data_IF_749139882597
#
_entry.id   IF_749139882597
#
_cell.length_a   1.000
_cell.length_b   1.000
_cell.length_c   1.000
_cell.angle_alpha   90.00
_cell.angle_beta   90.00
_cell.angle_gamma   90.00
#
_symmetry.space_group_name_H-M   'P 1'
#
loop_
_entity.id
_entity.type
_entity.pdbx_description
1 polymer ?
#
# COMPACT_ATOMS: atom_id res chain seq x y z
N UNK A 1 51.17 -69.82 76.98
CA UNK A 1 51.28 -70.91 77.47
C UNK A 1 49.93 -71.32 77.10
N UNK A 2 49.51 -72.63 76.16
CA UNK A 2 50.32 -73.63 76.24
C UNK A 2 48.72 -74.20 75.21
N UNK A 3 49.31 -74.95 74.19
CA UNK A 3 50.45 -76.20 73.62
C UNK A 3 49.79 -77.61 74.01
N UNK A 4 48.98 -78.07 72.95
CA UNK A 4 49.35 -79.76 72.97
C UNK A 4 48.61 -80.12 71.64
N UNK A 5 48.90 -80.27 70.41
CA UNK A 5 49.24 -81.74 69.96
C UNK A 5 48.63 -82.84 70.43
N UNK A 6 47.76 -82.87 69.11
CA UNK A 6 48.12 -84.08 68.10
C UNK A 6 47.39 -85.48 68.49
N UNK A 7 47.40 -86.39 67.73
CA UNK A 7 47.30 -86.55 65.91
C UNK A 7 46.09 -87.59 65.17
N UNK A 8 46.38 -86.70 63.82
CA UNK A 8 46.37 -87.74 62.78
C UNK A 8 45.45 -88.85 62.43
N UNK A 9 44.53 -89.03 61.52
CA UNK A 9 44.30 -90.09 60.57
C UNK A 9 43.28 -89.68 59.55
N UNK A 10 44.13 -89.85 58.31
CA UNK A 10 43.28 -89.72 56.67
C UNK A 10 42.36 -90.32 56.30
N UNK A 11 41.62 -89.24 55.18
CA UNK A 11 40.97 -89.73 54.28
C UNK A 11 39.32 -89.90 54.78
N UNK A 12 38.90 -88.95 54.13
CA UNK A 12 37.46 -89.29 53.19
C UNK A 12 36.85 -88.40 52.77
N UNK A 13 37.18 -87.92 51.28
CA UNK A 13 36.60 -86.98 50.60
C UNK A 13 35.05 -86.74 50.61
N UNK A 14 34.89 -85.98 50.36
CA UNK A 14 33.47 -85.25 49.91
C UNK A 14 33.37 -83.22 50.46
N UNK A 15 33.54 -82.74 49.30
CA UNK A 15 32.67 -81.44 49.86
C UNK A 15 32.39 -81.23 48.10
N UNK A 16 31.18 -81.55 47.72
CA UNK A 16 30.10 -81.57 46.29
C UNK A 16 30.25 -79.86 46.06
N UNK A 17 30.84 -79.23 44.99
CA UNK A 17 30.91 -78.16 44.12
C UNK A 17 30.15 -78.95 42.71
N UNK A 18 28.71 -78.08 43.54
CA UNK A 18 27.59 -77.45 42.38
C UNK A 18 26.95 -76.14 42.01
N UNK A 19 27.72 -75.87 41.07
CA UNK A 19 27.05 -74.45 40.39
C UNK A 19 26.31 -75.32 39.08
N UNK A 20 24.59 -75.38 39.44
CA UNK A 20 23.73 -75.64 38.83
C UNK A 20 23.02 -73.80 38.31
N UNK A 21 24.17 -73.86 37.35
CA UNK A 21 23.51 -72.73 36.13
C UNK A 21 22.22 -73.34 35.28
N UNK A 22 21.42 -72.25 36.07
CA UNK A 22 19.39 -72.48 35.25
C UNK A 22 19.83 -72.35 33.63
N UNK A 23 19.87 -73.41 33.17
CA UNK A 23 19.66 -72.94 31.34
C UNK A 23 18.51 -72.12 30.72
N UNK A 24 17.56 -72.72 31.34
CA UNK A 24 16.18 -71.73 31.03
C UNK A 24 16.23 -70.65 30.62
N UNK A 25 16.58 -70.17 31.85
CA UNK A 25 16.11 -68.70 32.10
C UNK A 25 16.86 -67.83 31.18
N UNK A 26 18.70 -68.41 30.75
CA UNK A 26 19.34 -67.81 29.56
C UNK A 26 18.31 -67.81 28.48
N UNK A 27 17.43 -68.82 28.35
CA UNK A 27 17.20 -68.89 26.68
C UNK A 27 15.45 -68.03 26.53
N UNK A 28 14.95 -68.05 27.83
CA UNK A 28 14.13 -67.17 28.14
C UNK A 28 14.58 -65.86 27.58
N UNK A 29 15.13 -65.32 28.45
CA UNK A 29 15.65 -63.84 28.64
C UNK A 29 16.49 -63.46 27.16
N UNK A 30 17.05 -64.33 26.25
CA UNK A 30 17.43 -64.21 24.84
C UNK A 30 16.30 -64.37 23.69
N UNK A 31 15.53 -64.92 23.90
CA UNK A 31 14.23 -65.12 22.89
C UNK A 31 13.24 -63.61 23.81
N UNK A 32 13.39 -63.13 24.54
CA UNK A 32 12.63 -61.77 24.73
C UNK A 32 13.31 -60.85 24.59
N UNK A 33 14.46 -60.70 24.49
CA UNK A 33 15.51 -59.35 23.79
C UNK A 33 15.69 -59.60 22.55
N UNK A 34 15.18 -60.76 22.02
CA UNK A 34 15.17 -60.90 20.34
C UNK A 34 13.67 -60.59 19.89
N UNK A 35 12.82 -60.49 20.35
CA UNK A 35 11.61 -60.10 20.43
C UNK A 35 11.57 -58.69 20.15
N UNK A 36 11.83 -57.81 21.77
CA UNK A 36 12.14 -56.50 22.08
C UNK A 36 12.94 -55.75 20.57
N UNK A 37 14.06 -56.11 20.40
CA UNK A 37 14.48 -55.63 19.09
C UNK A 37 14.13 -56.14 17.88
N UNK A 38 13.43 -57.09 17.24
CA UNK A 38 12.40 -56.78 16.42
C UNK A 38 11.08 -56.11 16.51
N UNK A 39 10.66 -55.81 17.60
CA UNK A 39 9.70 -55.05 17.40
C UNK A 39 9.92 -53.93 17.65
N UNK A 40 11.30 -52.98 18.24
CA UNK A 40 12.31 -52.03 17.55
C UNK A 40 12.68 -51.86 16.54
N UNK A 41 13.04 -52.72 15.59
CA UNK A 41 13.24 -52.99 14.59
C UNK A 41 12.21 -52.45 13.63
N UNK A 42 11.05 -53.05 14.02
CA UNK A 42 10.13 -53.36 13.15
C UNK A 42 9.47 -51.63 12.82
N UNK A 43 9.55 -51.08 14.37
CA UNK A 43 8.36 -49.70 14.65
C UNK A 43 9.47 -48.88 13.89
N UNK A 44 11.04 -48.73 14.25
CA UNK A 44 11.59 -47.65 13.14
C UNK A 44 11.63 -47.80 12.18
N UNK A 45 11.96 -49.08 11.47
CA UNK A 45 11.67 -49.19 10.24
C UNK A 45 9.92 -48.77 9.49
N UNK A 46 9.33 -49.08 10.19
CA UNK A 46 8.14 -47.88 9.46
C UNK A 46 8.07 -46.53 9.87
N UNK A 47 8.31 -46.00 10.99
CA UNK A 47 8.93 -44.71 11.20
C UNK A 47 9.68 -43.94 10.06
N UNK A 48 10.66 -44.74 9.52
CA UNK A 48 11.39 -44.03 9.07
C UNK A 48 10.64 -44.17 7.76
N UNK A 49 10.07 -44.98 6.96
CA UNK A 49 9.27 -45.31 6.09
C UNK A 49 8.14 -44.54 5.82
N UNK A 50 7.47 -43.63 6.93
CA UNK A 50 6.91 -42.75 6.85
C UNK A 50 7.58 -41.43 7.12
N UNK A 51 8.56 -41.31 7.47
CA UNK A 51 9.26 -39.92 7.73
C UNK A 51 9.01 -38.82 6.40
N UNK A 52 9.70 -39.47 5.53
CA UNK A 52 9.72 -38.77 4.11
C UNK A 52 8.06 -38.25 4.00
N UNK A 53 7.12 -39.12 3.89
CA UNK A 53 5.83 -38.30 4.30
C UNK A 53 4.95 -37.42 4.74
N UNK A 54 5.62 -37.52 5.84
CA UNK A 54 5.43 -36.49 7.34
C UNK A 54 6.09 -35.41 7.17
N UNK A 55 8.06 -35.39 6.47
CA UNK A 55 8.05 -34.13 6.15
C UNK A 55 7.71 -33.17 4.68
N UNK A 56 7.29 -34.44 3.88
CA UNK A 56 6.46 -33.79 2.47
C UNK A 56 5.27 -33.03 3.36
N UNK A 57 4.55 -33.58 3.97
CA UNK A 57 2.99 -33.17 4.18
C UNK A 57 3.83 -31.57 5.02
N UNK A 58 4.55 -31.53 5.94
CA UNK A 58 4.88 -30.51 6.70
C UNK A 58 5.64 -29.40 5.85
N UNK A 59 5.99 -29.94 4.72
CA UNK A 59 6.78 -28.38 3.93
C UNK A 59 5.83 -27.92 3.39
N UNK A 60 5.11 -28.87 2.87
CA UNK A 60 3.31 -28.36 1.87
C UNK A 60 2.45 -27.35 3.01
N UNK A 61 2.16 -27.68 4.16
CA UNK A 61 1.60 -27.01 5.11
C UNK A 61 2.38 -25.65 5.39
N UNK A 62 3.83 -25.77 5.95
CA UNK A 62 4.69 -24.51 5.96
C UNK A 62 4.34 -23.83 4.46
N UNK A 63 4.41 -24.42 2.91
CA UNK A 63 4.38 -23.73 1.96
C UNK A 63 3.25 -23.14 1.60
N UNK A 64 2.31 -23.67 2.18
CA UNK A 64 0.77 -23.33 2.54
C UNK A 64 0.82 -22.04 3.48
N UNK A 65 1.14 -21.80 4.32
CA UNK A 65 0.83 -20.93 5.08
C UNK A 65 1.73 -19.37 4.63
N UNK A 66 2.42 -20.21 3.80
CA UNK A 66 3.37 -18.75 3.79
C UNK A 66 2.94 -17.88 1.81
N UNK A 67 1.82 -18.48 1.51
CA UNK A 67 1.47 -18.27 0.03
C UNK A 67 -0.26 -17.13 0.97
N UNK A 68 -0.31 -18.03 1.89
CA UNK A 68 -1.35 -17.25 2.78
C UNK A 68 -1.17 -16.29 3.07
N UNK A 69 0.56 -16.63 3.77
CA UNK A 69 0.32 -14.61 4.32
C UNK A 69 1.31 -13.71 3.40
N UNK A 70 1.34 -14.21 2.12
CA UNK A 70 2.11 -13.33 0.71
C UNK A 70 0.83 -13.08 0.40
N UNK A 71 -0.29 -13.90 0.16
CA UNK A 71 -1.54 -12.99 -0.11
C UNK A 71 -2.02 -11.99 0.48
N UNK A 72 -1.80 -12.15 2.05
CA UNK A 72 -2.55 -11.10 2.78
C UNK A 72 -2.03 -9.79 3.03
N UNK A 73 -0.06 -10.35 2.64
CA UNK A 73 0.82 -9.12 2.45
C UNK A 73 -0.08 -8.36 1.26
N UNK A 74 0.68 -9.01 -0.06
CA UNK A 74 0.14 -8.62 -1.42
C UNK A 74 -0.87 -7.51 -1.49
N UNK A 75 -2.06 -7.96 -0.64
CA UNK A 75 -3.33 -7.42 -0.89
C UNK A 75 -3.51 -5.89 0.59
N UNK A 76 -2.63 -6.47 1.54
CA UNK A 76 -2.15 -4.92 2.16
C UNK A 76 -1.31 -3.54 1.26
N UNK A 77 -0.55 -4.47 1.16
CA UNK A 77 0.24 -3.56 0.24
C UNK A 77 -0.13 -2.98 -0.88
N UNK A 78 -0.86 -3.73 -1.96
CA UNK A 78 -1.57 -2.79 -2.80
C UNK A 78 -2.94 -1.86 -2.59
N UNK A 79 -3.60 -2.05 -1.39
CA UNK A 79 -4.42 -0.90 -1.39
C UNK A 79 -3.88 0.07 -0.39
N UNK A 80 -2.37 0.14 -0.05
CA UNK A 80 -1.61 1.20 0.92
C UNK A 80 -0.79 1.91 -0.22
N UNK A 81 -0.46 1.56 -1.07
CA UNK A 81 0.26 1.97 -2.17
C UNK A 81 -0.70 2.90 -3.07
N UNK A 82 -2.03 3.43 -3.03
CA UNK A 82 -3.11 4.00 -3.83
C UNK A 82 -3.08 5.54 -3.45
N UNK A 83 -2.59 6.52 -4.10
CA UNK A 83 -2.55 7.92 -3.87
C UNK A 83 -3.80 8.05 -3.35
N UNK A 84 -4.40 8.74 -2.55
CA UNK A 84 -5.86 9.41 -2.58
C UNK A 84 -5.55 10.55 -2.40
N UNK A 85 -6.02 11.34 -3.34
CA UNK A 85 -6.09 13.13 -3.61
C UNK A 85 -7.48 13.48 -2.97
N UNK A 86 -7.52 14.70 -1.86
CA UNK A 86 -8.80 14.76 -1.21
C UNK A 86 -8.67 16.56 -2.02
N UNK A 87 -10.11 16.59 -2.80
CA UNK A 87 -10.01 17.80 -3.42
C UNK A 87 -10.92 18.94 -2.13
N UNK A 88 -10.70 19.83 -1.59
CA UNK A 88 -12.11 20.45 -0.62
C UNK A 88 -11.81 22.25 -1.27
N UNK A 89 -13.40 22.38 -0.68
CA UNK A 89 -13.66 23.70 -0.55
C UNK A 89 -13.86 24.38 0.43
N UNK A 90 -13.18 25.60 0.72
CA UNK A 90 -13.26 26.08 2.51
C UNK A 90 -12.73 27.45 2.30
N UNK A 91 -12.42 28.39 3.69
CA UNK A 91 -12.54 29.41 3.58
C UNK A 91 -12.77 30.44 2.87
N UNK A 92 -13.85 30.56 2.48
CA UNK A 92 -14.93 31.34 1.62
C UNK A 92 -16.43 30.90 1.65
N UNK A 93 -16.94 31.71 0.90
CA UNK A 93 -18.55 31.36 0.38
C UNK A 93 -18.40 31.40 -1.32
N UNK A 94 -18.88 30.24 -1.64
CA UNK A 94 -19.65 30.22 -3.09
C UNK A 94 -18.40 30.30 -3.81
N UNK A 95 -18.16 31.15 -4.75
CA UNK A 95 -16.94 31.13 -5.96
C UNK A 95 -16.14 31.96 -5.12
N UNK A 96 -15.86 32.27 -3.74
CA UNK A 96 -14.90 32.93 -3.01
C UNK A 96 -14.52 32.10 -1.96
N UNK A 97 -14.68 31.08 -2.08
CA UNK A 97 -14.13 29.55 -2.05
C UNK A 97 -12.62 29.35 -1.95
N UNK A 98 -12.40 29.02 -1.47
CA UNK A 98 -10.52 28.60 -1.29
C UNK A 98 -10.77 27.18 -1.93
N UNK A 99 -9.88 26.51 -2.96
CA UNK A 99 -10.14 25.44 -3.68
C UNK A 99 -8.49 24.41 -2.83
N UNK A 100 -8.60 23.65 -1.97
CA UNK A 100 -7.34 22.63 -1.32
C UNK A 100 -7.15 21.99 -1.90
N UNK A 101 -5.93 21.05 -2.17
CA UNK A 101 -5.72 19.84 -2.54
C UNK A 101 -5.07 18.94 -1.15
N UNK A 102 -5.48 18.42 -1.31
CA UNK A 102 -4.59 17.50 0.49
C UNK A 102 -4.57 16.38 -0.21
N UNK A 103 -3.12 15.75 0.47
CA UNK A 103 -2.50 14.33 -0.20
C UNK A 103 -3.15 13.48 1.38
N UNK A 104 -4.20 12.71 0.88
CA UNK A 104 -3.99 11.61 2.28
C UNK A 104 -3.40 10.08 1.75
N UNK A 105 -2.82 10.02 0.78
CA UNK A 105 -1.89 8.59 0.35
C UNK A 105 -0.86 9.12 1.18
N UNK A 106 -0.34 7.78 1.45
CA UNK A 106 0.95 7.49 1.97
C UNK A 106 2.36 8.10 1.72
N UNK A 107 1.96 7.98 0.06
CA UNK A 107 3.24 8.37 -0.39
C UNK A 107 3.18 9.92 -1.00
N UNK A 108 4.36 10.35 -1.07
CA UNK A 108 4.59 11.62 -1.29
C UNK A 108 4.13 11.96 -2.87
N UNK A 109 3.45 13.23 -2.91
CA UNK A 109 3.09 13.42 -4.77
C UNK A 109 3.85 14.61 -4.64
N UNK A 110 3.78 15.02 -6.21
CA UNK A 110 4.32 16.25 -6.74
C UNK A 110 2.92 16.51 -7.55
N UNK A 111 2.78 17.98 -7.48
CA UNK A 111 1.69 18.42 -7.64
C UNK A 111 2.33 19.06 -9.24
N UNK A 112 2.15 18.75 -10.34
CA UNK A 112 2.55 18.62 -11.64
C UNK A 112 1.55 20.07 -12.20
N UNK A 113 0.15 20.05 -12.30
CA UNK A 113 -1.07 21.01 -12.87
C UNK A 113 -2.25 20.81 -12.49
N UNK A 114 -2.78 21.20 -12.58
CA UNK A 114 -4.69 21.77 -12.40
C UNK A 114 -5.19 22.02 -13.56
N UNK A 115 -5.97 21.72 -14.11
CA UNK A 115 -6.65 21.31 -15.04
C UNK A 115 -8.38 21.76 -14.49
N UNK A 116 -8.52 23.16 -15.68
CA UNK A 116 -10.21 23.39 -15.31
C UNK A 116 -11.19 23.07 -16.43
N UNK A 117 -12.03 22.42 -16.17
CA UNK A 117 -13.08 22.37 -17.07
C UNK A 117 -14.66 22.99 -16.97
N UNK A 118 -14.75 23.66 -17.43
CA UNK A 118 -16.38 24.59 -17.52
C UNK A 118 -17.00 23.79 -18.32
N UNK A 119 -18.18 23.61 -17.70
CA UNK A 119 -19.43 23.07 -19.03
C UNK A 119 -20.40 24.05 -18.74
N UNK A 120 -20.91 24.04 -19.53
CA UNK A 120 -21.70 25.25 -20.27
C UNK A 120 -23.14 24.27 -20.26
N UNK A 121 -24.37 25.08 -19.99
CA UNK A 121 -25.66 24.50 -20.27
C UNK A 121 -26.15 23.63 -21.31
N UNK A 122 -25.10 23.80 -22.34
CA UNK A 122 -25.63 23.31 -23.52
C UNK A 122 -25.13 21.74 -23.84
N UNK A 123 -24.06 21.59 -22.88
CA UNK A 123 -23.02 20.57 -22.28
C UNK A 123 -21.54 20.90 -23.08
N UNK A 124 -21.40 22.29 -23.76
CA UNK A 124 -20.15 21.89 -24.06
C UNK A 124 -18.96 22.21 -22.79
N UNK A 125 -17.82 21.48 -22.86
CA UNK A 125 -16.59 21.87 -21.78
C UNK A 125 -15.28 22.31 -22.53
N UNK A 126 -15.51 23.34 -22.09
CA UNK A 126 -14.41 24.17 -22.51
C UNK A 126 -13.38 23.90 -21.35
N UNK A 127 -12.12 23.42 -21.68
CA UNK A 127 -11.17 23.27 -20.87
C UNK A 127 -9.97 24.48 -20.83
N UNK A 128 -9.36 25.15 -19.65
CA UNK A 128 -8.34 25.32 -18.91
C UNK A 128 -7.22 24.86 -18.74
N UNK A 129 -6.06 25.13 -18.57
CA UNK A 129 -5.00 24.71 -17.56
C UNK A 129 -4.13 25.81 -17.03
N UNK A 130 -3.90 25.41 -15.77
CA UNK A 130 -3.83 26.57 -15.29
C UNK A 130 -2.30 25.99 -14.34
N UNK A 131 -1.59 26.08 -15.13
CA UNK A 131 0.23 25.71 -13.95
C UNK A 131 0.22 27.10 -13.06
N UNK A 132 0.39 28.44 -13.45
CA UNK A 132 0.89 29.63 -12.46
C UNK A 132 0.01 30.04 -12.34
N UNK A 133 0.79 30.86 -10.97
CA UNK A 133 -0.74 31.35 -9.67
C UNK A 133 -0.62 32.82 -10.27
N UNK A 134 -0.80 33.58 -10.83
CA UNK A 134 -0.35 35.04 -11.77
C UNK A 134 -1.19 36.14 -10.48
N UNK A 135 -1.74 36.07 -9.48
CA UNK A 135 -2.35 37.05 -8.77
C UNK A 135 -0.87 36.98 -7.45
N UNK A 136 0.13 36.34 -7.43
CA UNK A 136 1.23 36.94 -6.39
C UNK A 136 2.25 37.40 -6.79
N UNK A 137 2.07 37.19 -8.34
CA UNK A 137 3.18 37.79 -8.71
C UNK A 137 3.39 39.51 -8.89
N UNK A 138 2.15 40.47 -8.94
CA UNK A 138 2.03 41.74 -8.96
C UNK A 138 2.39 42.45 -7.84
N UNK A 139 2.33 41.26 -6.73
CA UNK A 139 2.45 41.94 -5.03
C UNK A 139 3.80 41.31 -4.22
N UNK A 140 4.57 40.48 -4.43
CA UNK A 140 5.64 39.68 -4.32
C UNK A 140 7.24 40.25 -4.44
N UNK A 141 7.59 41.19 -3.48
CA UNK A 141 8.93 41.69 -3.84
C UNK A 141 10.30 40.26 -3.35
N UNK A 142 10.77 39.57 -4.26
CA UNK A 142 11.41 38.58 -4.64
C UNK A 142 12.66 38.37 -3.14
N UNK A 143 12.09 38.08 -2.07
CA UNK A 143 12.91 38.11 -0.81
C UNK A 143 13.45 37.38 0.04
N UNK A 144 12.58 35.79 -0.13
CA UNK A 144 12.05 34.60 -0.10
C UNK A 144 12.15 32.88 -0.72
N UNK A 145 12.84 32.16 -0.46
CA UNK A 145 13.12 31.18 -1.49
C UNK A 145 11.77 30.38 -1.49
N UNK A 146 10.52 30.59 -0.44
CA UNK A 146 9.62 29.84 -0.01
C UNK A 146 8.69 30.59 -0.53
N UNK A 147 8.76 32.14 -1.17
CA UNK A 147 7.72 32.52 -1.61
C UNK A 147 7.21 32.46 -3.01
N UNK A 148 8.41 31.74 -3.79
CA UNK A 148 8.40 31.53 -5.17
C UNK A 148 7.87 30.10 -5.56
N UNK A 149 7.84 29.14 -4.44
CA UNK A 149 6.66 28.03 -4.30
C UNK A 149 5.95 28.23 -3.84
N UNK A 150 5.17 29.46 -3.17
CA UNK A 150 4.21 29.79 -3.06
C UNK A 150 3.38 30.65 -4.43
N UNK A 151 4.25 30.85 -5.02
CA UNK A 151 3.85 31.66 -6.24
C UNK A 151 3.39 30.61 -7.86
N UNK A 152 3.71 29.33 -7.69
CA UNK A 152 2.97 28.58 -8.52
C UNK A 152 2.12 27.72 -7.86
N UNK A 153 1.03 27.16 -8.48
CA UNK A 153 0.24 25.94 -7.90
C UNK A 153 0.72 24.85 -7.86
N UNK A 154 2.00 24.77 -8.64
CA UNK A 154 2.53 23.17 -8.92
C UNK A 154 3.36 23.23 -6.86
N UNK A 155 4.17 21.91 -6.67
CA UNK A 155 4.89 22.17 -5.63
C UNK A 155 4.66 20.17 -5.20
N UNK A 156 5.68 19.98 -4.16
CA UNK A 156 5.58 18.34 -3.71
C UNK A 156 4.60 18.65 -2.33
N UNK A 157 4.08 18.07 -2.35
CA UNK A 157 2.72 17.03 -1.12
C UNK A 157 3.23 16.04 -0.24
N UNK A 158 3.49 15.96 0.99
CA UNK A 158 4.26 15.26 1.66
C UNK A 158 2.48 14.39 2.05
N UNK A 159 2.70 13.52 2.49
CA UNK A 159 1.49 12.45 3.70
C UNK A 159 0.46 13.26 4.47
N UNK A 160 -0.58 13.53 4.03
CA UNK A 160 -1.42 14.73 4.74
C UNK A 160 -1.07 16.03 4.31
N UNK A 161 -0.03 16.81 3.52
CA UNK A 161 0.16 17.74 3.42
C UNK A 161 -0.76 18.55 2.29
N UNK A 162 -1.18 20.04 2.83
CA UNK A 162 -2.30 20.06 2.05
C UNK A 162 -1.91 21.89 1.37
N UNK A 163 -2.31 21.81 0.27
CA UNK A 163 -1.71 23.24 -0.99
C UNK A 163 -3.26 23.96 -1.64
N UNK A 164 -3.17 25.01 -0.95
CA UNK A 164 -4.09 26.27 -1.63
C UNK A 164 -3.93 26.59 -3.12
N UNK A 165 -5.35 26.28 -4.04
CA UNK A 165 -5.30 26.37 -5.12
C UNK A 165 -5.43 28.17 -5.80
N UNK A 166 -5.94 28.57 -4.28
CA UNK A 166 -6.71 30.02 -4.18
C UNK A 166 -8.11 29.58 -4.50
N UNK A 167 -8.78 31.02 -4.96
CA UNK A 167 -10.08 30.79 -4.97
C UNK A 167 -10.76 30.43 -6.28
N UNK A 168 -11.99 29.70 -6.40
CA UNK A 168 -13.09 29.27 -7.54
C UNK A 168 -13.05 30.68 -8.55
N UNK A 169 -13.21 31.67 -8.15
CA UNK A 169 -13.52 33.12 -8.67
C UNK A 169 -12.02 33.41 -9.55
N UNK A 170 -11.12 33.24 -9.12
CA UNK A 170 -9.86 33.62 -9.85
C UNK A 170 -9.33 32.49 -10.30
N UNK A 171 -9.84 31.09 -10.26
CA UNK A 171 -9.72 30.16 -11.23
C UNK A 171 -10.32 30.43 -12.36
N UNK A 172 -11.59 30.36 -12.69
CA UNK A 172 -12.44 30.97 -13.97
C UNK A 172 -11.87 31.77 -14.38
N UNK A 173 -11.19 33.10 -13.43
CA UNK A 173 -10.63 34.65 -14.70
C UNK A 173 -9.35 34.02 -15.25
N UNK A 174 -9.15 33.31 -14.63
CA UNK A 174 -7.70 32.47 -15.36
C UNK A 174 -7.77 31.42 -16.52
N UNK A 175 -8.88 30.60 -16.17
CA UNK A 175 -8.99 30.10 -17.08
C UNK A 175 -9.77 30.77 -18.32
N UNK A 176 -10.65 31.82 -18.21
CA UNK A 176 -11.25 32.89 -19.30
C UNK A 176 -10.15 33.49 -20.20
N UNK A 177 -8.94 33.75 -19.03
CA UNK A 177 -7.72 34.40 -19.83
C UNK A 177 -6.99 33.69 -21.08
N UNK A 178 -6.76 32.47 -20.12
CA UNK A 178 -5.95 31.53 -21.27
C UNK A 178 -6.83 30.72 -22.74
N UNK A 179 -8.38 30.70 -22.63
CA UNK A 179 -9.37 30.98 -23.35
C UNK A 179 -9.92 31.54 -24.00
N UNK A 180 -9.92 32.61 -24.96
CA UNK A 180 -11.16 33.08 -25.47
C UNK A 180 -12.70 33.05 -25.29
N UNK A 181 -12.26 31.60 -25.69
CA UNK A 181 -13.48 30.98 -26.27
C UNK A 181 -14.74 30.92 -24.52
N UNK A 182 -14.43 30.63 -23.12
CA UNK A 182 -14.86 30.78 -22.21
C UNK A 182 -15.23 32.47 -22.39
N UNK A 183 -14.82 33.60 -22.41
CA UNK A 183 -15.16 34.74 -22.28
C UNK A 183 -16.63 35.03 -22.72
N UNK A 184 -16.84 34.38 -24.05
CA UNK A 184 -17.55 34.61 -24.71
C UNK A 184 -19.09 34.04 -24.73
N UNK A 185 -18.94 32.70 -23.88
CA UNK A 185 -20.47 31.99 -23.90
C UNK A 185 -21.30 32.33 -22.41
N UNK A 186 -21.93 32.65 -22.07
CA UNK A 186 -22.53 32.67 -21.15
C UNK A 186 -22.83 31.60 -20.79
N UNK A 187 -23.07 32.08 -18.77
CA UNK A 187 -23.32 31.03 -17.74
C UNK A 187 -23.13 29.77 -17.72
N UNK A 188 -22.29 29.00 -17.34
CA UNK A 188 -21.52 28.10 -16.85
C UNK A 188 -22.28 27.03 -15.79
N UNK A 189 -22.91 26.44 -16.22
CA UNK A 189 -23.97 25.66 -14.92
C UNK A 189 -22.71 24.48 -14.20
N UNK A 190 -21.60 24.21 -14.44
CA UNK A 190 -20.44 23.17 -14.19
C UNK A 190 -19.14 23.38 -13.68
N UNK A 191 -18.40 23.68 -13.04
CA UNK A 191 -16.56 23.17 -12.97
C UNK A 191 -16.65 22.09 -12.42
N UNK A 192 -15.47 21.37 -13.16
CA UNK A 192 -15.00 20.83 -12.60
C UNK A 192 -13.44 20.80 -12.79
N UNK A 193 -12.63 20.76 -11.40
CA UNK A 193 -11.10 20.93 -10.94
C UNK A 193 -10.58 19.07 -10.89
N UNK A 194 -9.75 19.26 -11.99
CA UNK A 194 -8.89 18.00 -11.96
C UNK A 194 -7.58 18.26 -11.52
N UNK A 195 -6.88 17.81 -10.88
CA UNK A 195 -5.42 17.68 -10.28
C UNK A 195 -4.44 16.61 -10.78
N UNK A 196 -3.70 17.23 -11.19
CA UNK A 196 -2.47 15.86 -12.07
C UNK A 196 -1.24 16.01 -11.14
N UNK A 197 -1.00 15.24 -10.49
CA UNK A 197 0.51 14.48 -9.77
C UNK A 197 1.25 13.31 -10.36
N UNK A 198 2.59 13.36 -9.72
CA UNK A 198 3.65 12.25 -9.84
C UNK A 198 3.61 11.47 -8.73
N UNK A 199 3.49 10.08 -8.62
CA UNK A 199 3.97 9.74 -7.43
C UNK A 199 5.74 9.70 -7.62
N UNK A 200 6.57 9.87 -6.28
CA UNK A 200 7.89 10.03 -5.67
C UNK A 200 8.41 8.60 -5.98
N UNK A 201 8.00 7.62 -5.92
CA UNK A 201 9.09 6.56 -5.86
C UNK A 201 8.76 5.80 -7.34
N UNK A 202 7.52 5.42 -7.76
CA UNK A 202 7.36 5.40 -9.09
C UNK A 202 7.45 6.02 -10.44
N UNK A 203 7.14 7.19 -10.31
CA UNK A 203 6.91 8.21 -11.18
C UNK A 203 5.76 7.89 -12.24
N UNK A 204 4.42 7.55 -11.79
CA UNK A 204 3.34 7.38 -11.83
C UNK A 204 2.32 8.86 -11.95
N UNK A 205 1.80 8.92 -13.16
CA UNK A 205 0.92 9.93 -13.22
C UNK A 205 0.09 9.61 -12.83
N UNK A 206 -0.67 10.78 -11.61
CA UNK A 206 -2.47 10.03 -10.76
C UNK A 206 -3.12 11.42 -10.47
N UNK A 207 -3.92 11.42 -10.66
CA UNK A 207 -5.09 12.71 -10.64
C UNK A 207 -6.15 12.38 -9.91
N UNK A 208 -6.86 13.21 -9.28
CA UNK A 208 -7.99 13.35 -8.86
C UNK A 208 -8.80 14.70 -9.12
N UNK A 209 -10.52 14.48 -9.67
CA UNK A 209 -11.04 15.20 -10.45
C UNK A 209 -11.95 15.64 -8.93
N UNK A 210 -13.09 16.98 -9.01
CA UNK A 210 -14.03 17.11 -8.56
C UNK A 210 -14.71 18.08 -8.90
N UNK A 211 -15.77 17.56 -9.47
CA UNK A 211 -17.04 18.36 -10.01
C UNK A 211 -17.83 19.23 -8.90
N UNK A 212 -18.16 20.43 -9.18
CA UNK A 212 -18.99 22.01 -8.66
C UNK A 212 -20.21 21.51 -9.54
N UNK A 213 -21.20 22.30 -8.86
CA UNK A 213 -22.17 22.90 -10.24
C UNK A 213 -22.23 24.85 -9.21
N UNK A 214 -22.27 24.79 -10.37
CA UNK A 214 -22.74 26.35 -10.17
C UNK A 214 -24.23 27.20 -9.87
N UNK A 215 -25.00 27.14 -9.24
CA UNK A 215 -26.18 27.74 -8.82
C UNK A 215 -26.63 29.34 -8.93
N UNK A 216 -27.04 29.76 -9.96
CA UNK A 216 -27.32 31.59 -10.14
C UNK A 216 -28.59 31.78 -9.58
N UNK A 217 -28.15 32.56 -8.89
CA UNK A 217 -29.35 33.27 -7.39
C UNK A 217 -30.06 34.26 -8.32
N UNK A 218 -31.10 34.62 -8.41
CA UNK A 218 -32.40 35.06 -8.91
C UNK A 218 -31.78 36.86 -8.03
N UNK A 219 -31.16 37.87 -8.10
CA UNK A 219 -30.21 38.63 -7.47
C UNK A 219 -29.18 38.25 -6.61
N UNK A 220 -28.61 37.56 -6.69
CA UNK A 220 -26.98 37.48 -5.93
C UNK A 220 -26.00 36.80 -6.22
N UNK A 221 -25.15 36.22 -5.44
CA UNK A 221 -24.03 36.05 -5.92
C UNK A 221 -24.30 34.35 -6.14
N UNK A 222 -23.75 34.00 -7.13
CA UNK A 222 -23.75 32.62 -7.39
C UNK A 222 -22.97 31.56 -6.61
N UNK A 223 -24.17 30.64 -6.82
CA UNK A 223 -23.63 29.55 -5.72
C UNK A 223 -22.74 28.41 -6.12
N UNK A 224 -21.61 27.93 -4.87
CA UNK A 224 -21.12 26.94 -5.70
C UNK A 224 -21.43 25.64 -4.49
N UNK A 225 -21.52 24.60 -5.32
CA UNK A 225 -22.50 23.09 -4.71
C UNK A 225 -21.50 22.40 -5.45
N UNK A 226 -20.75 21.26 -4.36
CA UNK A 226 -19.78 20.31 -4.80
C UNK A 226 -20.88 18.96 -5.02
N UNK A 227 -20.69 18.44 -6.19
CA UNK A 227 -21.58 17.49 -6.47
C UNK A 227 -21.62 16.64 -6.07
N UNK A 228 -20.09 15.74 -5.98
CA UNK A 228 -19.78 14.83 -4.88
C UNK A 228 -18.96 14.92 -3.95
N UNK A 229 -19.28 14.17 -2.81
CA UNK A 229 -18.27 14.07 -1.01
C UNK A 229 -17.11 13.85 -1.48
N UNK A 230 -17.05 12.64 -2.52
CA UNK A 230 -15.50 12.37 -2.63
C UNK A 230 -15.14 12.75 -3.76
N UNK A 231 -13.83 13.09 -4.53
CA UNK A 231 -13.17 13.06 -5.26
C UNK A 231 -12.64 12.14 -6.12
N UNK A 232 -13.23 12.41 -7.53
CA UNK A 232 -12.94 10.77 -8.12
C UNK A 232 -11.56 11.22 -8.51
N UNK A 233 -11.05 9.73 -8.16
CA UNK A 233 -9.32 9.46 -8.11
C UNK A 233 -9.22 8.83 -9.79
N UNK A 234 -8.44 9.38 -10.53
CA UNK A 234 -7.73 9.02 -11.77
C UNK A 234 -6.70 8.41 -11.84
N UNK A 235 -6.96 7.03 -11.49
CA UNK A 235 -6.08 6.09 -11.41
C UNK A 235 -6.14 4.36 -12.20
N UNK A 236 -4.80 4.31 -12.61
CA UNK A 236 -4.56 2.86 -13.64
C UNK A 236 -4.01 3.58 -14.82
N UNK A 237 -4.47 2.41 -15.78
CA UNK A 237 -3.73 2.27 -17.47
C UNK A 237 -4.55 3.52 -18.03
N UNK A 238 -5.66 3.21 -18.20
CA UNK A 238 -6.50 4.70 -18.69
C UNK A 238 -6.40 5.60 -18.48
N UNK A 239 -6.62 6.25 -16.90
CA UNK A 239 -6.28 7.19 -16.71
C UNK A 239 -5.24 8.01 -16.88
N UNK A 240 -4.15 6.94 -16.66
CA UNK A 240 -2.60 7.61 -16.90
C UNK A 240 -2.79 7.75 -18.53
N UNK A 241 -2.79 6.95 -19.44
CA UNK A 241 -3.26 7.49 -20.51
C UNK A 241 -3.60 8.86 -20.90
N UNK A 242 -4.85 9.03 -20.76
CA UNK A 242 -5.70 10.11 -20.31
C UNK A 242 -5.09 11.34 -20.24
N UNK A 243 -4.45 11.39 -19.08
CA UNK A 243 -3.67 12.73 -18.52
C UNK A 243 -2.21 12.50 -19.37
N UNK A 244 -1.70 11.61 -19.58
CA UNK A 244 -0.27 12.03 -20.64
C UNK A 244 -0.76 12.25 -21.63
N UNK A 245 -1.72 11.88 -22.57
CA UNK A 245 -3.04 12.68 -23.56
C UNK A 245 -2.75 14.24 -23.38
N UNK A 246 -3.94 14.52 -22.19
CA UNK A 246 -3.77 15.77 -21.80
C UNK A 246 -2.60 16.90 -21.64
N UNK A 247 -2.04 16.28 -20.92
CA UNK A 247 -0.37 16.95 -21.16
C UNK A 247 0.35 17.19 -22.09
N UNK A 248 0.36 15.76 -23.10
CA UNK A 248 0.99 16.11 -24.32
C UNK A 248 0.37 17.36 -24.93
N UNK A 249 -0.97 17.45 -25.36
CA UNK A 249 -1.85 18.22 -25.96
C UNK A 249 -1.07 19.42 -25.87
N UNK A 250 -0.74 20.09 -24.53
CA UNK A 250 -0.54 21.35 -24.10
C UNK A 250 0.61 21.28 -24.08
N UNK A 251 1.87 19.99 -24.09
CA UNK A 251 3.33 21.11 -24.83
C UNK A 251 3.37 20.96 -26.24
N UNK A 252 2.55 20.98 -27.19
CA UNK A 252 2.13 21.19 -28.45
C UNK A 252 1.39 22.60 -28.71
N UNK A 253 0.58 22.65 -27.66
CA UNK A 253 0.28 24.11 -28.11
C UNK A 253 0.61 25.34 -27.19
N UNK A 254 1.55 24.99 -26.81
CA UNK A 254 2.95 26.34 -26.48
C UNK A 254 4.16 25.82 -27.48
N UNK A 255 4.26 25.41 -28.19
CA UNK A 255 5.01 24.93 -28.85
C UNK A 255 4.88 25.61 -30.35
N UNK A 256 3.39 26.45 -30.30
CA UNK A 256 2.84 26.64 -31.69
C UNK A 256 2.46 28.07 -31.58
N UNK A 257 3.03 28.37 -30.19
CA UNK A 257 2.62 30.28 -30.52
C UNK A 257 3.84 30.93 -30.08
#
# INVERSE_FOLDING_TARGET
MTGHIEPSCKAAARRFTGRKRFKGDDEYQRDYMRRLDRISLNVLQNLLHFAPLITAAMTCVTALIWVVYLNFFLRSYRRQQRPSILITSGAGKDLDAHCFVTNLGLEPVYLLDVVIDLIEPTGKVVRAIIPERTERWSQAIPGDDDDVRRATNVGALSSGGERDLGRFRTLIERASMENPDIAAENAFTSLEVTVVTVTASQAELCGASRCYRIEQRAGGNARLRARTIKARQLQGYFARRSLTRLLTDQLKSLDTA
#
